data_IF_615346741762
#
_entry.id   IF_615346741762
#
_cell.length_a   1.000
_cell.length_b   1.000
_cell.length_c   1.000
_cell.angle_alpha   90.00
_cell.angle_beta   90.00
_cell.angle_gamma   90.00
#
_symmetry.space_group_name_H-M   'P 1'
#
loop_
_entity.id
_entity.type
_entity.pdbx_description
1 polymer ?
#
# COMPACT_ATOMS: atom_id res chain seq x y z
N UNK A 1 -0.80 -23.41 -6.15
CA UNK A 1 -2.15 -23.34 -7.38
C UNK A 1 -1.47 -24.79 -8.07
N UNK A 2 -1.49 -25.78 -7.82
CA UNK A 2 -1.28 -26.89 -8.26
C UNK A 2 -2.47 -27.61 -8.79
N UNK A 3 -3.20 -27.54 -10.59
CA UNK A 3 -4.62 -28.24 -10.72
C UNK A 3 -5.31 -27.41 -11.19
N UNK A 4 -4.99 -26.03 -11.41
CA UNK A 4 -6.27 -25.51 -12.65
C UNK A 4 -5.81 -25.76 -14.11
N UNK A 5 -6.57 -26.19 -14.82
CA UNK A 5 -6.43 -26.40 -16.32
C UNK A 5 -6.97 -25.28 -16.97
N UNK A 6 -6.84 -24.92 -18.23
CA UNK A 6 -6.99 -24.34 -18.92
C UNK A 6 -8.70 -24.47 -19.03
N UNK A 7 -9.45 -25.02 -19.30
CA UNK A 7 -10.95 -25.24 -19.18
C UNK A 7 -11.46 -24.72 -18.26
N UNK A 8 -10.79 -24.96 -16.84
CA UNK A 8 -11.28 -24.44 -15.45
C UNK A 8 -11.13 -23.04 -15.34
N UNK A 9 -10.07 -22.44 -15.89
CA UNK A 9 -10.07 -21.22 -16.35
C UNK A 9 -10.91 -20.26 -17.19
N UNK A 10 -11.12 -21.06 -18.21
CA UNK A 10 -11.50 -20.45 -19.25
C UNK A 10 -13.55 -20.72 -18.68
N UNK A 11 -14.07 -21.18 -17.85
CA UNK A 11 -15.13 -21.57 -17.05
C UNK A 11 -15.18 -20.50 -16.08
N UNK A 12 -14.27 -20.45 -14.88
CA UNK A 12 -14.04 -19.03 -14.06
C UNK A 12 -14.23 -17.67 -14.99
N UNK A 13 -13.70 -17.30 -16.24
CA UNK A 13 -13.88 -16.03 -16.71
C UNK A 13 -15.11 -15.67 -17.27
N UNK A 14 -15.49 -16.77 -17.54
CA UNK A 14 -16.96 -16.72 -18.61
C UNK A 14 -18.01 -17.12 -17.21
N UNK A 15 -18.32 -16.95 -16.37
CA UNK A 15 -19.00 -17.41 -15.40
C UNK A 15 -19.89 -16.21 -14.77
N UNK A 16 -21.14 -16.17 -15.03
CA UNK A 16 -22.40 -15.18 -14.94
C UNK A 16 -22.36 -14.73 -13.53
N UNK A 17 -21.36 -15.24 -12.58
CA UNK A 17 -21.36 -14.48 -11.32
C UNK A 17 -20.15 -13.66 -11.15
N UNK A 18 -19.16 -13.54 -11.92
CA UNK A 18 -19.02 -12.60 -11.56
C UNK A 18 -19.17 -11.19 -13.01
N UNK A 19 -19.76 -11.63 -13.64
CA UNK A 19 -20.11 -10.63 -15.02
C UNK A 19 -20.46 -9.41 -14.21
N UNK A 20 -21.39 -9.04 -13.45
CA UNK A 20 -21.77 -7.77 -12.84
C UNK A 20 -21.37 -7.05 -12.27
N UNK A 21 -19.77 -7.82 -11.54
CA UNK A 21 -18.83 -6.87 -10.25
C UNK A 21 -18.31 -5.62 -10.83
N UNK A 22 -18.06 -4.75 -10.44
CA UNK A 22 -17.04 -3.59 -10.75
C UNK A 22 -15.35 -3.79 -11.15
N UNK A 23 -15.18 -5.07 -10.34
CA UNK A 23 -14.07 -5.97 -10.28
C UNK A 23 -14.28 -6.53 -11.73
N UNK A 24 -15.11 -6.94 -12.45
CA UNK A 24 -15.35 -7.46 -13.32
C UNK A 24 -14.89 -6.47 -14.95
N UNK A 25 -15.86 -5.44 -14.61
CA UNK A 25 -15.79 -4.48 -15.73
C UNK A 25 -14.13 -3.75 -15.69
N UNK A 26 -13.33 -3.70 -14.55
CA UNK A 26 -12.16 -3.42 -14.47
C UNK A 26 -11.21 -4.35 -15.16
N UNK A 27 -11.53 -5.73 -15.08
CA UNK A 27 -10.58 -6.80 -15.37
C UNK A 27 -11.65 -6.56 -17.00
N UNK A 28 -12.31 -6.75 -17.62
CA UNK A 28 -12.94 -6.58 -18.86
C UNK A 28 -12.33 -5.72 -19.94
N UNK A 29 -12.22 -4.37 -19.29
CA UNK A 29 -11.29 -2.89 -19.65
C UNK A 29 -10.56 -2.95 -20.12
N UNK A 30 -9.31 -3.67 -19.18
CA UNK A 30 -7.67 -3.73 -19.14
C UNK A 30 -7.05 -5.31 -18.60
N UNK A 31 -7.29 -6.08 -18.10
CA UNK A 31 -7.18 -7.60 -17.71
C UNK A 31 -7.19 -8.37 -18.57
N UNK A 32 -8.85 -8.12 -19.21
CA UNK A 32 -8.93 -9.52 -19.89
C UNK A 32 -8.47 -9.38 -21.27
N UNK A 33 -8.48 -8.56 -21.63
CA UNK A 33 -7.85 -8.38 -23.62
C UNK A 33 -5.78 -9.12 -23.00
N UNK A 34 -5.54 -8.69 -22.25
CA UNK A 34 -4.00 -9.27 -22.40
C UNK A 34 -4.37 -10.84 -21.63
N UNK A 35 -5.19 -11.04 -21.03
CA UNK A 35 -5.60 -12.45 -20.32
C UNK A 35 -5.90 -13.41 -21.57
N UNK A 36 -6.51 -12.89 -22.03
CA UNK A 36 -7.66 -13.59 -23.56
C UNK A 36 -6.45 -13.61 -24.55
N UNK A 37 -5.14 -12.91 -24.82
CA UNK A 37 -4.40 -13.21 -25.25
C UNK A 37 -3.18 -13.95 -25.05
N UNK A 38 -3.15 -14.48 -23.58
CA UNK A 38 -1.72 -14.98 -22.68
C UNK A 38 -3.01 -16.50 -23.05
N UNK A 39 -4.43 -16.59 -22.93
CA UNK A 39 -4.66 -17.80 -22.75
C UNK A 39 -4.78 -18.61 -24.11
N UNK A 40 -4.86 -17.72 -25.30
CA UNK A 40 -4.76 -18.05 -26.78
C UNK A 40 -3.02 -18.67 -27.09
N UNK A 41 -2.38 -18.23 -25.98
CA UNK A 41 -0.99 -18.49 -26.17
C UNK A 41 -0.44 -19.75 -24.78
N UNK A 42 -1.50 -19.97 -24.40
CA UNK A 42 -1.38 -20.61 -22.97
C UNK A 42 -0.15 -21.97 -22.83
N UNK A 43 0.08 -22.59 -24.09
CA UNK A 43 1.10 -23.67 -24.51
C UNK A 43 2.66 -23.23 -24.07
N UNK A 44 2.65 -21.75 -24.15
CA UNK A 44 3.75 -21.09 -23.81
C UNK A 44 4.28 -20.98 -22.61
N UNK A 45 5.21 -21.67 -21.73
CA UNK A 45 5.56 -21.89 -20.52
C UNK A 45 5.42 -20.38 -19.54
N UNK A 46 4.64 -20.85 -18.35
CA UNK A 46 4.45 -19.39 -17.53
C UNK A 46 3.60 -18.02 -18.05
N UNK A 47 2.98 -18.69 -19.24
CA UNK A 47 1.50 -17.77 -19.61
C UNK A 47 0.50 -18.15 -19.13
N UNK A 48 -0.34 -19.49 -18.42
CA UNK A 48 -1.16 -20.11 -17.35
C UNK A 48 -0.90 -19.47 -16.18
N UNK A 49 0.58 -19.32 -15.70
CA UNK A 49 0.44 -18.64 -14.45
C UNK A 49 0.00 -17.75 -14.37
N UNK A 50 0.65 -16.56 -15.39
CA UNK A 50 0.14 -15.23 -15.15
C UNK A 50 -1.42 -15.04 -15.33
N UNK A 51 -2.29 -15.58 -16.16
CA UNK A 51 -3.78 -15.36 -16.07
C UNK A 51 -4.26 -16.13 -15.00
N UNK A 52 -3.75 -17.15 -13.91
CA UNK A 52 -4.25 -17.44 -12.98
C UNK A 52 -3.89 -16.52 -12.22
N UNK A 53 -2.64 -15.96 -11.86
CA UNK A 53 -2.32 -14.73 -11.17
C UNK A 53 -3.34 -13.41 -11.15
N UNK A 54 -3.76 -13.00 -12.46
CA UNK A 54 -4.97 -12.19 -12.26
C UNK A 54 -5.94 -12.36 -12.08
N UNK A 55 -6.43 -13.90 -12.20
CA UNK A 55 -7.93 -14.01 -11.67
C UNK A 55 -7.92 -14.13 -10.40
N UNK A 56 -6.54 -14.26 -9.41
CA UNK A 56 -6.48 -13.95 -8.09
C UNK A 56 -6.60 -13.47 -7.49
N UNK A 57 -5.95 -12.03 -8.39
CA UNK A 57 -6.07 -10.91 -8.08
C UNK A 57 -7.46 -10.40 -8.04
N UNK A 58 -8.41 -10.64 -8.88
CA UNK A 58 -9.56 -10.34 -8.95
C UNK A 58 -10.78 -10.88 -7.91
N UNK A 59 -10.31 -12.41 -7.85
CA UNK A 59 -11.24 -12.99 -6.31
C UNK A 59 -11.06 -12.32 -5.20
N UNK A 60 -9.19 -11.49 -4.84
CA UNK A 60 -8.87 -11.07 -3.48
C UNK A 60 -10.00 -9.72 -4.10
N UNK A 61 -9.56 -9.05 -5.01
CA UNK A 61 -10.45 -7.65 -5.10
C UNK A 61 -12.41 -7.78 -4.08
N UNK A 62 -12.69 -8.46 -4.72
CA UNK A 62 -14.16 -9.34 -4.85
C UNK A 62 -14.67 -9.45 -3.52
N UNK A 63 -13.32 -9.90 -2.94
CA UNK A 63 -13.93 -10.42 -1.59
C UNK A 63 -13.50 -9.39 -0.64
N UNK A 64 -12.42 -8.88 -0.76
CA UNK A 64 -12.45 -7.28 -0.37
C UNK A 64 -13.52 -6.16 -0.08
N UNK A 65 -13.67 -6.10 -1.46
CA UNK A 65 -15.02 -4.99 -1.49
C UNK A 65 -16.24 -6.04 -0.92
N UNK A 66 -16.38 -7.13 -0.62
CA UNK A 66 -17.29 -7.42 0.44
C UNK A 66 -17.57 -7.71 2.22
N UNK A 67 -15.85 -6.93 2.31
CA UNK A 67 -15.10 -7.13 3.94
C UNK A 67 -14.63 -5.94 4.03
N UNK A 68 -15.00 -4.99 4.78
CA UNK A 68 -14.80 -3.83 5.00
C UNK A 68 -13.69 -3.43 5.82
N UNK A 69 -13.01 -4.47 6.07
CA UNK A 69 -11.16 -4.64 6.85
C UNK A 69 -10.17 -4.15 5.68
N UNK A 70 -10.56 -3.64 4.70
CA UNK A 70 -9.36 -4.10 3.44
C UNK A 70 -8.76 -2.57 3.18
N UNK A 71 -9.64 -1.23 3.60
CA UNK A 71 -8.89 0.51 3.25
C UNK A 71 -8.92 1.07 4.82
N UNK A 72 -7.78 0.51 5.15
CA UNK A 72 -7.37 1.65 6.52
C UNK A 72 -6.87 2.79 5.97
N UNK A 73 -6.11 2.79 4.54
CA UNK A 73 -5.66 3.63 3.67
C UNK A 73 -6.99 4.85 3.79
N UNK A 74 -8.16 4.60 3.79
CA UNK A 74 -9.24 5.53 3.38
C UNK A 74 -9.71 6.29 4.92
N UNK A 75 -9.47 6.05 5.86
CA UNK A 75 -9.35 6.78 7.16
C UNK A 75 -8.29 7.81 7.79
N UNK A 76 -9.00 8.57 8.26
CA UNK A 76 -8.13 9.91 8.49
C UNK A 76 -7.34 9.56 9.99
N UNK A 77 -6.10 10.19 10.46
CA UNK A 77 -5.46 10.22 11.48
C UNK A 77 -6.32 10.51 12.72
N UNK A 78 -7.38 11.06 12.43
CA UNK A 78 -8.21 11.68 13.33
C UNK A 78 -9.34 9.77 13.42
N UNK A 79 -9.97 8.98 13.22
CA UNK A 79 -10.53 8.20 12.94
C UNK A 79 -9.60 7.12 13.73
N UNK A 80 -8.44 7.26 12.70
CA UNK A 80 -7.55 5.75 13.48
C UNK A 80 -7.13 6.19 15.10
N UNK A 81 -6.95 7.33 15.36
CA UNK A 81 -6.77 7.67 16.41
C UNK A 81 -7.93 7.51 17.75
N UNK A 82 -8.89 7.73 17.17
CA UNK A 82 -10.65 7.42 17.36
C UNK A 82 -10.58 5.57 17.95
N UNK A 83 -9.84 4.87 17.32
CA UNK A 83 -9.81 3.58 17.84
C UNK A 83 -9.19 3.29 18.79
N UNK A 84 -8.35 4.22 19.92
CA UNK A 84 -8.16 3.71 20.80
C UNK A 84 -6.90 2.81 21.61
N UNK A 85 -6.24 2.53 20.03
CA UNK A 85 -4.67 1.84 20.19
C UNK A 85 -3.54 2.74 20.33
N UNK A 86 -3.34 2.61 21.42
CA UNK A 86 -1.57 3.77 21.80
C UNK A 86 -0.97 3.56 21.00
N UNK A 87 0.15 4.54 20.19
CA UNK A 87 0.96 4.17 19.56
C UNK A 87 2.33 4.32 20.41
N UNK A 88 3.27 3.38 19.73
CA UNK A 88 4.45 2.93 19.97
C UNK A 88 5.73 4.41 20.33
N UNK A 89 5.66 4.75 21.25
CA UNK A 89 6.73 5.51 21.70
C UNK A 89 7.97 5.64 21.09
N UNK A 90 8.33 5.70 19.41
CA UNK A 90 9.13 5.60 18.76
C UNK A 90 8.88 6.85 17.74
N UNK A 91 10.23 7.74 17.59
CA UNK A 91 9.85 8.96 16.74
C UNK A 91 11.09 8.38 15.45
N UNK A 92 10.50 8.62 14.49
CA UNK A 92 11.35 8.18 13.27
C UNK A 92 11.67 10.15 12.84
N UNK A 93 13.03 10.15 12.57
CA UNK A 93 13.92 11.36 12.17
C UNK A 93 14.50 11.14 11.04
N UNK A 94 14.03 11.43 9.58
CA UNK A 94 14.51 11.37 8.14
C UNK A 94 15.55 12.48 7.93
N UNK A 95 16.71 12.31 8.08
CA UNK A 95 17.91 13.33 7.94
C UNK A 95 18.33 13.51 6.06
N UNK A 96 17.92 14.34 5.54
CA UNK A 96 17.99 14.47 4.17
C UNK A 96 17.85 13.27 3.34
N UNK A 97 17.04 12.84 3.38
CA UNK A 97 16.47 11.87 2.70
C UNK A 97 16.25 11.94 1.34
N UNK A 98 17.14 11.90 0.09
CA UNK A 98 17.21 12.42 -0.78
C UNK A 98 15.67 11.53 -2.05
N UNK A 99 15.58 10.34 -1.18
CA UNK A 99 14.53 9.69 -2.52
C UNK A 99 13.09 9.46 -1.86
N UNK A 100 12.28 10.21 -2.61
CA UNK A 100 10.92 10.62 -2.31
C UNK A 100 10.01 8.88 -2.18
N UNK A 101 10.75 8.18 -3.19
CA UNK A 101 10.27 6.78 -2.71
C UNK A 101 10.87 6.52 -1.51
N UNK A 102 12.10 6.24 -1.04
CA UNK A 102 12.36 5.90 0.09
C UNK A 102 11.71 6.14 1.25
N UNK A 103 11.44 7.38 1.13
CA UNK A 103 10.31 8.51 2.73
C UNK A 103 8.84 7.70 2.39
N UNK A 104 8.47 7.69 1.04
CA UNK A 104 7.16 6.75 1.30
C UNK A 104 7.01 5.58 1.86
N UNK A 105 8.05 4.96 1.52
CA UNK A 105 8.19 3.30 1.97
C UNK A 105 8.45 3.27 3.79
N UNK A 106 9.39 4.69 4.11
CA UNK A 106 9.28 4.34 5.83
C UNK A 106 8.04 5.10 6.07
N UNK A 107 7.47 5.73 5.77
CA UNK A 107 6.11 6.06 6.25
C UNK A 107 4.78 5.00 6.10
N UNK A 108 5.22 3.96 5.26
CA UNK A 108 4.67 2.80 5.12
C UNK A 108 4.71 1.68 6.83
N UNK A 109 6.26 1.71 6.77
CA UNK A 109 6.96 1.05 7.65
C UNK A 109 6.41 2.04 9.18
N UNK A 110 6.33 3.05 9.28
CA UNK A 110 6.02 4.04 10.22
C UNK A 110 4.45 4.13 10.85
N UNK A 111 3.76 3.52 9.89
CA UNK A 111 2.04 2.96 10.22
C UNK A 111 1.70 1.96 10.42
N UNK A 112 2.78 0.81 9.72
CA UNK A 112 2.49 -0.89 10.18
C UNK A 112 3.28 -1.21 12.06
N UNK A 113 4.39 -0.12 12.46
CA UNK A 113 5.27 0.24 13.69
C UNK A 113 3.89 1.02 14.48
N UNK A 114 2.97 1.17 13.91
CA UNK A 114 2.23 2.46 14.78
C UNK A 114 3.00 3.87 15.48
N UNK A 115 4.16 4.13 14.79
CA UNK A 115 5.14 5.19 15.41
C UNK A 115 4.25 6.75 16.37
N UNK A 116 4.71 6.60 17.13
CA UNK A 116 4.37 8.38 17.63
C UNK A 116 3.89 8.98 16.66
N UNK A 117 5.63 9.25 15.43
CA UNK A 117 5.87 10.37 14.69
C UNK A 117 6.68 9.98 13.76
N UNK A 118 6.95 10.82 12.65
CA UNK A 118 8.18 11.02 11.59
C UNK A 118 8.51 12.38 11.49
N UNK A 119 9.47 12.65 11.63
CA UNK A 119 9.79 14.11 11.51
C UNK A 119 10.85 14.07 9.93
N UNK A 120 10.19 14.89 8.73
CA UNK A 120 11.14 15.15 7.66
C UNK A 120 12.05 16.39 7.87
N UNK A 121 13.31 15.94 7.76
CA UNK A 121 14.42 16.97 8.42
C UNK A 121 15.19 17.41 6.80
N UNK A 122 15.61 18.84 6.28
CA UNK A 122 16.17 19.10 5.69
C UNK A 122 15.21 19.13 4.49
N UNK A 123 16.48 18.28 3.59
CA UNK A 123 15.62 18.31 2.14
C UNK A 123 14.71 16.96 2.00
N UNK A 124 14.48 16.42 2.75
CA UNK A 124 13.16 15.10 2.63
C UNK A 124 12.11 15.33 1.94
N UNK A 125 12.13 14.82 1.18
CA UNK A 125 10.42 14.99 0.81
C UNK A 125 9.62 14.79 1.62
N UNK A 126 8.58 15.11 1.42
CA UNK A 126 7.30 15.30 2.86
C UNK A 126 5.49 14.80 1.97
N UNK A 127 4.88 14.22 2.63
CA UNK A 127 3.74 15.08 2.00
C UNK A 127 2.95 16.47 1.50
N UNK A 128 2.45 16.75 0.68
CA UNK A 128 1.93 16.07 -0.52
C UNK A 128 2.68 15.84 -1.35
N UNK A 129 4.11 15.57 -1.89
CA UNK A 129 4.90 15.21 -2.95
C UNK A 129 4.14 13.90 -3.40
N UNK A 130 3.56 14.21 -4.81
CA UNK A 130 3.33 13.00 -5.42
C UNK A 130 4.04 11.77 -5.39
N UNK A 131 5.12 11.70 -5.57
CA UNK A 131 5.85 10.27 -5.53
C UNK A 131 5.68 9.84 -4.01
N UNK A 132 6.14 10.62 -3.06
CA UNK A 132 5.79 10.30 -1.66
C UNK A 132 4.28 9.46 -1.48
N UNK A 133 2.98 10.09 -1.76
CA UNK A 133 2.05 9.67 -1.37
C UNK A 133 1.77 8.40 -2.17
N UNK A 134 2.66 8.15 -3.85
CA UNK A 134 2.39 6.89 -4.60
C UNK A 134 2.92 5.79 -3.71
N UNK A 135 4.16 5.81 -3.27
CA UNK A 135 4.63 4.77 -2.29
C UNK A 135 4.17 4.59 -1.31
N UNK A 136 3.71 5.94 -0.29
CA UNK A 136 3.08 5.58 1.12
C UNK A 136 1.81 4.87 1.05
N UNK A 137 0.99 5.03 -0.17
CA UNK A 137 -0.35 4.44 -0.61
C UNK A 137 -1.44 4.28 0.60
N UNK A 138 -1.56 5.83 1.18
CA UNK A 138 -2.31 6.14 2.13
C UNK A 138 -1.74 6.28 3.39
N UNK A 139 -0.90 5.73 3.96
CA UNK A 139 -0.33 5.49 4.99
C UNK A 139 0.48 6.96 5.60
N UNK A 140 0.34 8.40 4.89
CA UNK A 140 0.58 9.66 4.82
C UNK A 140 -0.49 10.56 5.68
N UNK A 141 -1.62 10.02 6.00
CA UNK A 141 -2.74 10.10 6.04
C UNK A 141 -3.33 9.73 7.81
N UNK A 142 -2.76 8.71 7.95
CA UNK A 142 -2.40 7.96 9.22
C UNK A 142 -1.66 8.39 10.12
N UNK A 143 -0.33 8.91 9.59
CA UNK A 143 0.56 8.63 10.15
C UNK A 143 1.14 9.99 10.89
N UNK A 144 0.98 10.42 11.95
CA UNK A 144 1.31 11.47 12.66
C UNK A 144 2.85 12.14 11.70
N UNK A 145 3.16 13.07 11.36
CA UNK A 145 4.50 13.74 10.99
C UNK A 145 4.74 15.07 11.31
N UNK A 146 5.57 15.44 10.87
CA UNK A 146 6.19 17.43 11.05
C UNK A 146 7.02 17.39 10.42
N UNK A 147 7.78 18.42 9.64
CA UNK A 147 8.59 18.92 8.55
C UNK A 147 9.53 20.51 9.35
N UNK A 148 10.66 19.82 9.33
CA UNK A 148 11.68 20.60 10.13
C UNK A 148 12.85 21.06 9.33
N UNK A 149 13.56 21.90 9.63
CA UNK A 149 14.68 22.53 8.44
C UNK A 149 16.05 21.98 8.94
N UNK A 150 15.83 21.76 10.49
CA UNK A 150 17.57 21.51 11.03
C UNK A 150 17.27 19.89 11.32
N UNK A 151 18.08 18.93 11.63
CA UNK A 151 18.01 17.76 12.24
C UNK A 151 18.22 18.09 13.28
N UNK A 152 19.33 18.52 13.62
CA UNK A 152 19.78 19.41 14.94
C UNK A 152 18.81 19.32 16.00
N UNK A 153 17.82 20.42 15.45
CA UNK A 153 16.76 21.50 15.95
C UNK A 153 15.93 19.82 16.91
N UNK A 154 15.39 19.14 16.13
CA UNK A 154 14.55 18.19 16.27
C UNK A 154 15.02 17.05 17.36
N UNK A 155 16.43 16.89 17.02
CA UNK A 155 17.12 15.80 17.59
C UNK A 155 16.67 16.44 19.26
N UNK A 156 17.92 17.69 19.13
CA UNK A 156 17.71 18.45 20.71
C UNK A 156 16.39 18.33 21.09
N UNK A 157 15.39 18.80 20.89
CA UNK A 157 13.79 18.81 21.69
C UNK A 157 13.43 17.57 21.83
N UNK A 158 13.25 17.05 21.08
CA UNK A 158 13.10 15.35 21.63
C UNK A 158 13.93 14.78 22.57
N UNK A 159 15.38 15.03 22.59
CA UNK A 159 16.62 14.62 24.05
C UNK A 159 15.52 15.14 25.42
N UNK A 160 15.35 16.98 24.94
CA UNK A 160 14.90 17.76 25.97
C UNK A 160 13.81 17.60 26.49
N UNK A 161 12.96 16.30 25.82
CA UNK A 161 11.55 15.50 26.09
C UNK A 161 11.82 14.05 26.97
N UNK A 162 13.29 13.70 27.07
CA UNK A 162 13.32 12.51 27.57
C UNK A 162 13.80 11.72 26.70
N UNK A 163 13.76 12.04 25.05
CA UNK A 163 13.67 10.40 24.17
C UNK A 163 15.22 10.47 23.91
N UNK A 164 15.62 9.07 24.08
CA UNK A 164 16.84 8.43 23.70
C UNK A 164 16.82 8.35 22.50
N UNK A 165 17.98 9.54 21.28
CA UNK A 165 18.29 8.97 20.43
C UNK A 165 19.24 8.07 20.03
N UNK A 166 19.39 7.39 18.94
CA UNK A 166 20.24 6.43 18.32
C UNK A 166 20.52 6.24 16.67
N UNK A 167 21.43 6.53 16.57
CA UNK A 167 21.96 7.01 15.13
C UNK A 167 22.86 5.74 13.98
#
# INVERSE_FOLDING_TARGET
MRGMDKAALEELLTSDEHRGSAAFRTYNSYVYPKSAAALANAEKPGRLSTVAQSVCFLHREQKAQRADWLRNHDRTLAEVDAIGVERFPLHIVLDNVRSAHNTGNLIRAAEAARVQRVHFCGITPTPPHPSVLKTAMGAAETVPHAQAQSTLAVVRALQAEGVSVWA
#
